data_IF_525252951186
#
_entry.id   IF_525252951186
#
_cell.length_a   1.000
_cell.length_b   1.000
_cell.length_c   1.000
_cell.angle_alpha   90.00
_cell.angle_beta   90.00
_cell.angle_gamma   90.00
#
_symmetry.space_group_name_H-M   'P 1'
#
loop_
_entity.id
_entity.type
_entity.pdbx_description
1 polymer ?
#
# COMPACT_ATOMS: atom_id res chain seq x y z
N UNK A 1 17.75 -23.83 -2.20
CA UNK A 1 16.66 -23.65 -1.34
C UNK A 1 15.60 -23.98 -1.92
N UNK A 2 14.85 -24.45 -1.66
CA UNK A 2 13.28 -24.76 -2.55
C UNK A 2 11.89 -24.00 -1.15
N UNK A 3 11.97 -23.07 -1.47
CA UNK A 3 10.71 -22.40 -1.06
C UNK A 3 9.79 -22.90 -1.55
N UNK A 4 8.58 -23.78 -1.07
CA UNK A 4 7.37 -23.50 -1.94
C UNK A 4 5.99 -25.20 -1.87
N UNK A 5 6.96 -25.92 -0.33
CA UNK A 5 6.01 -27.16 -0.02
C UNK A 5 5.29 -27.19 1.16
N UNK A 6 6.32 -26.98 2.41
CA UNK A 6 6.19 -26.66 3.71
C UNK A 6 6.85 -25.50 4.39
N UNK A 7 6.84 -24.84 5.17
CA UNK A 7 7.21 -23.55 5.92
C UNK A 7 8.24 -24.56 6.74
N UNK A 8 9.48 -24.49 6.93
CA UNK A 8 10.62 -24.85 7.54
C UNK A 8 10.26 -24.60 9.12
N UNK A 9 11.47 -25.06 10.18
CA UNK A 9 11.20 -25.20 11.80
C UNK A 9 11.43 -23.36 11.97
N UNK A 10 12.82 -23.02 11.27
CA UNK A 10 12.84 -21.17 11.37
C UNK A 10 11.33 -20.51 10.76
N UNK A 11 11.00 -20.59 9.94
CA UNK A 11 9.84 -19.69 9.68
C UNK A 11 8.99 -20.59 10.36
N UNK A 12 8.66 -21.04 10.92
CA UNK A 12 7.56 -20.84 11.78
C UNK A 12 7.56 -20.58 13.08
N UNK A 13 9.33 -20.51 13.42
CA UNK A 13 9.47 -20.00 15.01
C UNK A 13 9.89 -18.52 14.56
N UNK A 14 9.83 -17.89 13.66
CA UNK A 14 9.93 -16.30 13.18
C UNK A 14 8.80 -16.27 13.18
N UNK A 15 7.83 -16.68 12.26
CA UNK A 15 5.83 -16.55 12.03
C UNK A 15 5.14 -16.51 13.57
N UNK A 16 5.92 -17.51 14.44
CA UNK A 16 5.49 -17.59 15.64
C UNK A 16 5.84 -16.24 17.02
N UNK A 17 6.98 -16.05 16.51
CA UNK A 17 7.09 -14.78 17.40
C UNK A 17 7.13 -13.44 16.66
N UNK A 18 6.95 -13.20 15.36
CA UNK A 18 6.22 -11.73 14.85
C UNK A 18 4.86 -11.56 15.56
N UNK A 19 3.61 -13.18 15.63
CA UNK A 19 2.85 -12.91 15.86
C UNK A 19 2.58 -12.67 17.39
N UNK A 20 3.56 -13.14 18.28
CA UNK A 20 3.73 -13.33 19.55
C UNK A 20 3.47 -11.57 19.87
N UNK A 21 4.88 -11.41 19.02
CA UNK A 21 5.16 -9.28 19.16
C UNK A 21 4.07 -8.69 19.13
N UNK A 22 3.55 -8.54 17.81
CA UNK A 22 1.70 -8.10 17.60
C UNK A 22 1.39 -8.22 18.70
N UNK A 23 0.81 -9.41 19.54
CA UNK A 23 -0.59 -9.31 20.19
C UNK A 23 0.14 -8.43 21.32
N UNK A 24 1.39 -8.49 21.66
CA UNK A 24 1.67 -7.90 23.12
C UNK A 24 2.15 -6.17 22.56
N UNK A 25 2.25 -5.94 21.62
CA UNK A 25 2.30 -4.55 21.19
C UNK A 25 0.81 -4.04 21.13
N UNK A 26 -0.26 -4.79 21.11
CA UNK A 26 -1.53 -4.06 21.38
C UNK A 26 -2.14 -4.03 23.11
N UNK A 27 -1.36 -4.21 23.65
CA UNK A 27 -1.88 -3.48 25.14
C UNK A 27 -0.47 -2.91 26.03
N UNK A 28 -1.45 -2.14 26.89
CA UNK A 28 -0.65 -1.43 27.62
C UNK A 28 0.80 -2.05 28.34
N UNK A 29 0.46 -3.05 29.69
CA UNK A 29 0.99 -3.85 29.92
C UNK A 29 2.62 -5.13 28.56
N UNK A 30 2.12 -5.24 27.80
CA UNK A 30 2.59 -5.82 26.56
C UNK A 30 3.93 -5.41 26.24
N UNK A 31 3.16 -3.73 25.93
CA UNK A 31 4.24 -2.63 25.36
C UNK A 31 5.47 -2.30 26.48
N UNK A 32 4.71 -2.35 27.77
CA UNK A 32 5.81 -2.31 28.88
C UNK A 32 6.81 -3.41 28.89
N UNK A 33 6.84 -4.41 28.54
CA UNK A 33 7.27 -5.96 28.59
C UNK A 33 8.13 -5.91 27.98
N UNK A 34 7.86 -5.00 26.33
CA UNK A 34 8.56 -4.90 25.00
C UNK A 34 10.24 -3.96 25.18
N UNK A 35 9.44 -2.79 26.18
CA UNK A 35 10.56 -2.33 26.59
C UNK A 35 11.38 -2.68 27.43
N UNK A 36 10.90 -3.42 28.09
CA UNK A 36 11.95 -4.14 29.37
C UNK A 36 13.01 -4.85 28.92
N UNK A 37 12.23 -5.44 27.64
CA UNK A 37 13.44 -6.47 26.90
C UNK A 37 13.98 -6.32 25.98
N UNK A 38 14.28 -5.05 25.81
CA UNK A 38 15.15 -4.16 24.43
C UNK A 38 14.89 -4.28 22.98
N UNK A 39 13.79 -4.68 23.34
CA UNK A 39 13.04 -5.25 21.56
C UNK A 39 12.33 -4.50 21.83
N UNK A 40 12.51 -3.20 20.58
CA UNK A 40 11.56 -2.47 20.11
C UNK A 40 10.62 -3.61 18.88
N UNK A 41 9.60 -3.49 19.09
CA UNK A 41 8.63 -3.82 18.09
C UNK A 41 9.04 -3.86 17.25
N UNK A 42 9.55 -4.91 16.09
CA UNK A 42 10.34 -4.59 15.09
C UNK A 42 9.42 -3.95 13.83
N UNK A 43 9.67 -2.61 13.54
CA UNK A 43 9.09 -1.59 12.99
C UNK A 43 8.21 -1.57 11.74
N UNK A 44 7.49 -2.91 11.49
CA UNK A 44 6.24 -2.38 10.72
C UNK A 44 5.23 -2.28 10.81
N UNK A 45 4.96 -2.04 12.22
CA UNK A 45 3.30 -1.18 12.65
C UNK A 45 3.63 0.26 12.76
N UNK A 46 4.64 0.86 12.47
CA UNK A 46 4.25 2.32 12.60
C UNK A 46 5.11 3.49 11.67
N UNK A 47 4.58 2.64 10.29
CA UNK A 47 4.71 4.42 9.22
C UNK A 47 3.63 4.65 10.40
N UNK A 48 4.31 6.34 10.83
CA UNK A 48 3.42 6.88 11.12
C UNK A 48 2.01 7.70 9.93
N UNK A 49 0.94 7.39 10.06
CA UNK A 49 0.09 7.74 9.20
C UNK A 49 0.19 9.34 9.28
N UNK A 50 0.40 9.48 8.12
CA UNK A 50 0.47 11.11 8.25
C UNK A 50 -0.66 11.34 7.77
N UNK A 51 -2.00 12.59 8.13
CA UNK A 51 -2.77 13.12 7.19
C UNK A 51 -2.46 13.87 6.04
N UNK A 52 -3.21 13.34 5.04
CA UNK A 52 -2.95 13.85 3.98
C UNK A 52 -4.02 15.46 3.86
N UNK A 53 -3.22 16.13 3.40
CA UNK A 53 -4.49 17.25 3.22
C UNK A 53 -5.40 16.89 2.36
N UNK A 54 -6.26 17.68 2.28
CA UNK A 54 -7.99 17.47 2.19
C UNK A 54 -7.83 17.73 0.83
N UNK A 55 -7.22 18.75 0.09
CA UNK A 55 -6.78 18.80 -1.53
C UNK A 55 -6.26 17.60 -1.91
N UNK A 56 -5.34 17.10 -1.53
CA UNK A 56 -4.41 16.01 -2.16
C UNK A 56 -5.68 14.61 -1.97
N UNK A 57 -6.63 14.15 -0.85
CA UNK A 57 -7.42 13.55 -0.50
C UNK A 57 -8.32 13.43 -1.47
N UNK A 58 -8.88 14.24 -1.67
CA UNK A 58 -10.29 14.66 -2.92
C UNK A 58 -9.62 14.84 -4.37
N UNK A 59 -8.44 14.72 -4.50
CA UNK A 59 -7.77 13.94 -5.80
C UNK A 59 -7.86 12.81 -5.98
N UNK A 60 -7.56 11.89 -4.48
CA UNK A 60 -7.25 10.58 -4.92
C UNK A 60 -8.27 9.94 -4.89
N UNK A 61 -8.87 9.46 -5.70
CA UNK A 61 -10.27 8.81 -6.38
C UNK A 61 -10.14 7.68 -6.59
N UNK A 62 -9.73 6.54 -5.33
CA UNK A 62 -9.54 5.07 -5.10
C UNK A 62 -11.01 4.17 -5.06
N UNK A 63 -10.88 3.46 -6.48
CA UNK A 63 -12.76 2.60 -6.53
C UNK A 63 -12.46 1.45 -5.46
N UNK A 64 -13.27 1.05 -4.98
CA UNK A 64 -13.02 -0.22 -4.44
C UNK A 64 -12.86 -1.79 -5.75
N UNK A 65 -12.76 -2.59 -5.21
CA UNK A 65 -12.35 -3.78 -6.14
C UNK A 65 -13.96 -4.03 -6.50
N UNK A 66 -14.12 -4.71 -7.54
CA UNK A 66 -15.62 -5.04 -7.68
C UNK A 66 -15.74 -6.04 -6.58
N UNK A 67 -16.90 -6.51 -6.28
CA UNK A 67 -18.11 -7.41 -5.32
C UNK A 67 -17.87 -8.99 -5.63
N UNK A 68 -17.26 -9.17 -6.68
CA UNK A 68 -16.88 -11.02 -6.74
C UNK A 68 -15.46 -10.54 -7.68
N UNK A 69 -14.57 -10.01 -6.35
CA UNK A 69 -12.77 -9.92 -6.98
C UNK A 69 -12.23 -10.49 -6.08
N UNK A 70 -12.39 -12.42 -6.07
CA UNK A 70 -11.03 -12.60 -5.23
C UNK A 70 -9.36 -12.91 -5.28
N UNK A 71 -8.64 -11.95 -4.54
CA UNK A 71 -7.39 -11.57 -4.70
C UNK A 71 -6.35 -13.02 -4.94
N UNK A 72 -6.79 -14.39 -5.08
CA UNK A 72 -5.80 -15.57 -5.17
C UNK A 72 -6.94 -16.45 -5.92
N UNK A 73 -8.31 -16.40 -6.27
CA UNK A 73 -9.06 -17.31 -6.72
C UNK A 73 -9.03 -16.79 -8.59
N UNK A 74 -9.18 -15.38 -9.03
CA UNK A 74 -9.53 -14.70 -10.15
C UNK A 74 -8.31 -13.76 -10.66
N UNK A 75 -7.03 -14.50 -10.96
CA UNK A 75 -5.42 -14.12 -11.21
C UNK A 75 -6.13 -13.67 -12.54
N UNK A 76 -6.78 -14.31 -13.79
CA UNK A 76 -7.30 -13.84 -15.29
C UNK A 76 -7.85 -12.47 -15.27
N UNK A 77 -8.69 -12.60 -14.49
CA UNK A 77 -10.21 -11.27 -14.13
C UNK A 77 -9.52 -10.39 -13.62
N UNK A 78 -8.51 -10.40 -13.24
CA UNK A 78 -7.64 -8.93 -12.21
C UNK A 78 -6.61 -8.87 -13.39
N UNK A 79 -5.97 -9.84 -14.02
CA UNK A 79 -5.77 -9.05 -15.00
C UNK A 79 -6.04 -8.41 -16.44
N UNK A 80 -7.24 -9.07 -16.83
CA UNK A 80 -8.09 -8.35 -17.81
C UNK A 80 -8.63 -6.83 -17.21
N UNK A 81 -8.80 -7.20 -16.31
CA UNK A 81 -9.24 -5.45 -15.59
C UNK A 81 -8.00 -4.48 -15.12
N UNK A 82 -6.85 -4.65 -14.91
CA UNK A 82 -6.14 -4.02 -14.95
C UNK A 82 -5.42 -2.95 -16.75
N UNK A 83 -5.56 -4.14 -17.75
CA UNK A 83 -5.47 -4.03 -18.89
C UNK A 83 -7.15 -2.72 -19.34
N UNK A 84 -7.85 -3.19 -19.13
CA UNK A 84 -9.20 -2.53 -19.09
C UNK A 84 -8.98 -0.99 -18.36
N UNK A 85 -8.37 -1.10 -17.25
CA UNK A 85 -8.20 0.05 -17.07
C UNK A 85 -7.44 0.75 -17.55
N UNK A 86 -6.05 0.70 -17.63
CA UNK A 86 -4.96 1.04 -18.23
C UNK A 86 -5.91 2.18 -19.62
N UNK A 87 -6.40 1.26 -20.07
CA UNK A 87 -7.34 1.90 -21.60
C UNK A 87 -7.93 2.55 -21.25
N UNK A 88 -8.94 2.66 -20.06
CA UNK A 88 -9.98 3.82 -19.76
C UNK A 88 -8.94 5.31 -19.18
N UNK A 89 -8.13 4.98 -18.95
CA UNK A 89 -6.91 6.06 -18.43
C UNK A 89 -6.25 6.56 -19.66
N UNK A 90 -5.79 5.82 -20.52
CA UNK A 90 -4.99 6.55 -21.83
C UNK A 90 -6.16 7.23 -22.68
N UNK A 91 -7.39 7.13 -22.82
CA UNK A 91 -8.42 7.77 -23.32
C UNK A 91 -9.31 8.99 -22.49
N UNK A 92 -9.03 8.83 -21.26
CA UNK A 92 -9.57 10.22 -20.13
C UNK A 92 -8.12 11.08 -20.45
N UNK A 93 -7.26 10.58 -20.65
CA UNK A 93 -5.52 11.43 -20.61
C UNK A 93 -5.92 12.53 -22.25
N UNK A 94 -6.97 12.11 -23.11
CA UNK A 94 -6.62 12.58 -24.43
C UNK A 94 -7.68 13.98 -24.23
N UNK A 95 -8.88 13.81 -22.70
CA UNK A 95 -9.69 14.44 -23.21
C UNK A 95 -9.83 15.75 -21.49
N UNK A 96 -8.20 15.73 -20.95
CA UNK A 96 -8.42 16.80 -20.22
C UNK A 96 -6.95 17.46 -20.28
N UNK A 97 -6.94 17.92 -21.22
CA UNK A 97 -5.48 19.31 -21.33
C UNK A 97 -5.93 20.15 -20.54
N UNK A 98 -5.84 20.90 -19.61
CA UNK A 98 -5.83 22.19 -19.46
C UNK A 98 -4.29 22.65 -19.50
N UNK A 99 -4.34 23.09 -21.12
CA UNK A 99 -3.40 24.34 -21.85
C UNK A 99 -2.89 24.91 -20.37
N UNK A 100 -1.71 24.94 -20.29
CA UNK A 100 -0.51 26.23 -19.63
C UNK A 100 0.60 25.46 -18.90
N UNK A 101 1.62 25.87 -20.17
CA UNK A 101 3.01 26.74 -19.72
C UNK A 101 3.42 26.89 -21.21
N UNK A 102 3.25 27.87 -22.28
CA UNK A 102 3.32 28.49 -23.08
C UNK A 102 3.83 29.95 -22.98
N UNK A 103 4.55 30.34 -21.92
CA UNK A 103 5.10 31.93 -22.06
C UNK A 103 6.21 32.44 -22.53
N UNK A 104 5.74 32.37 -24.02
CA UNK A 104 7.45 33.35 -24.74
C UNK A 104 7.33 34.87 -24.17
N UNK A 105 7.85 34.83 -23.14
CA UNK A 105 7.76 36.48 -23.41
C UNK A 105 9.12 36.73 -24.20
N UNK A 106 9.40 37.31 -25.13
CA UNK A 106 10.70 38.29 -25.84
C UNK A 106 10.03 40.07 -25.55
N UNK A 107 11.04 40.48 -24.61
CA UNK A 107 11.47 42.30 -25.51
C UNK A 107 9.92 42.86 -25.47
N UNK A 108 10.72 44.23 -25.13
CA UNK A 108 11.48 45.30 -24.43
C UNK A 108 11.22 46.68 -23.82
N UNK A 109 11.56 48.00 -23.72
CA UNK A 109 12.76 48.34 -24.61
C UNK A 109 13.77 48.27 -23.59
#
# INVERSE_FOLDING_TARGET
MSLGVWNTLEEIREALLISQKQRLEKTKAGKAILQKVGSPADVHSTIDKVDLSREVRTRLKVLPPPRNMDPCLHNETRIARVAFLRKQLENKKTSSTPTLLSTAGKMPP
#
